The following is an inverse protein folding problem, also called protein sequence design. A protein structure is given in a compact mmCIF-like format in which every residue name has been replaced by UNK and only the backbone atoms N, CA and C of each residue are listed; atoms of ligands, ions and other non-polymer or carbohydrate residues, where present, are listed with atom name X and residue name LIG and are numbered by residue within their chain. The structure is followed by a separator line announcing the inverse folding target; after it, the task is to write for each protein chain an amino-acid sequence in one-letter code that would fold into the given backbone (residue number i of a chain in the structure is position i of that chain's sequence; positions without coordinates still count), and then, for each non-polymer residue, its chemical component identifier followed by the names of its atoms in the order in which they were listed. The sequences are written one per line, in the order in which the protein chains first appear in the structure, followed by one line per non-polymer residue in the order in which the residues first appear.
data_IF_671617908338
#
_entry.id   IF_671617908338
#
_cell.length_a   1.000
_cell.length_b   1.000
_cell.length_c   1.000
_cell.angle_alpha   90.00
_cell.angle_beta   90.00
_cell.angle_gamma   90.00
#
_symmetry.space_group_name_H-M   'P 1'
#
loop_
_entity.id
_entity.type
_entity.pdbx_description
1 polymer ?
#
# COMPACT_ATOMS: atom_id res chain seq x y z
N UNK A 1 -5.21 3.25 53.06
CA UNK A 1 -6.36 2.58 52.27
C UNK A 1 -6.17 2.13 50.79
N UNK A 2 -5.96 1.16 50.46
CA UNK A 2 -5.52 0.70 49.10
C UNK A 2 -6.41 0.99 47.76
N UNK A 3 -6.10 1.86 46.78
CA UNK A 3 -6.76 1.86 45.56
C UNK A 3 -6.06 0.87 45.17
N UNK A 4 -7.21 -0.30 44.66
CA UNK A 4 -7.14 -1.47 44.18
C UNK A 4 -8.24 -1.53 43.35
N UNK A 5 -8.23 -1.06 42.26
CA UNK A 5 -9.50 -1.64 40.88
C UNK A 5 -9.08 -0.21 39.73
N UNK A 6 -8.20 -0.50 38.94
CA UNK A 6 -8.65 -0.96 37.74
C UNK A 6 -8.82 1.00 36.89
N UNK A 7 -7.65 1.32 37.05
CA UNK A 7 -7.33 2.81 35.66
C UNK A 7 -6.13 1.58 35.06
N UNK A 8 -7.18 1.01 33.96
CA UNK A 8 -6.63 0.44 32.87
C UNK A 8 -6.29 1.87 32.14
N UNK A 9 -4.62 1.80 31.77
CA UNK A 9 -4.34 2.76 31.13
C UNK A 9 -5.33 2.61 29.21
N UNK A 10 -6.37 3.85 29.08
CA UNK A 10 -6.39 3.92 27.99
C UNK A 10 -5.25 4.18 27.09
N UNK A 11 -4.97 3.20 25.81
CA UNK A 11 -4.42 3.69 24.98
C UNK A 11 -4.30 4.86 24.38
N UNK A 12 -3.20 5.76 24.07
CA UNK A 12 -3.57 6.64 23.00
C UNK A 12 -3.79 6.42 21.48
N UNK A 13 -4.14 7.39 20.88
CA UNK A 13 -4.62 7.26 19.66
C UNK A 13 -3.50 6.68 18.62
N UNK A 14 -2.27 7.34 19.26
CA UNK A 14 -1.21 6.95 18.36
C UNK A 14 -0.58 5.29 18.83
N UNK A 15 -1.19 5.11 20.25
CA UNK A 15 -0.23 3.60 20.42
C UNK A 15 -1.77 2.71 20.17
N UNK A 16 -2.81 2.63 19.45
CA UNK A 16 -3.65 2.18 18.73
C UNK A 16 -3.33 1.90 17.80
N UNK A 17 -2.79 2.56 16.68
CA UNK A 17 -2.48 2.66 15.28
C UNK A 17 -1.28 2.31 15.31
N UNK A 18 -0.16 2.01 15.77
CA UNK A 18 0.99 1.53 16.17
C UNK A 18 0.40 0.31 16.65
N UNK A 19 -0.25 -0.26 17.49
CA UNK A 19 -0.92 -1.74 17.39
C UNK A 19 -1.55 -2.00 15.94
N UNK A 20 -2.19 -1.70 15.24
CA UNK A 20 -3.39 -1.77 14.29
C UNK A 20 -2.26 -2.12 13.15
N UNK A 21 -1.47 -1.14 13.29
CA UNK A 21 -0.51 -1.36 12.06
C UNK A 21 0.61 -2.83 12.34
N UNK A 22 1.07 -2.88 13.34
CA UNK A 22 2.17 -4.33 13.52
C UNK A 22 0.82 -5.39 13.75
N UNK A 23 -0.40 -5.31 14.01
CA UNK A 23 -1.33 -6.31 13.86
C UNK A 23 -1.37 -6.93 12.32
N UNK A 24 -1.81 -5.90 11.04
CA UNK A 24 -1.72 -5.64 9.71
C UNK A 24 -0.43 -6.76 9.52
N UNK A 25 0.85 -6.28 9.77
CA UNK A 25 2.12 -6.60 9.23
C UNK A 25 1.91 -8.24 9.64
N UNK A 26 2.04 -8.49 11.16
CA UNK A 26 1.74 -9.94 11.31
C UNK A 26 0.34 -10.72 10.53
N UNK A 27 -0.40 -9.95 9.84
CA UNK A 27 -1.60 -10.86 9.39
C UNK A 27 -1.26 -10.83 7.39
N UNK A 28 0.00 -10.14 7.69
CA UNK A 28 0.33 -10.23 6.44
C UNK A 28 1.69 -11.58 6.05
N UNK A 29 2.49 -11.65 6.74
CA UNK A 29 3.41 -12.30 6.80
C UNK A 29 2.79 -14.14 7.16
N UNK A 30 1.52 -13.99 7.87
CA UNK A 30 0.77 -15.21 8.19
C UNK A 30 0.04 -15.63 6.60
N UNK A 31 -0.34 -14.54 6.07
CA UNK A 31 -0.98 -14.75 4.40
C UNK A 31 0.27 -15.56 3.33
N UNK A 32 1.63 -14.42 3.34
CA UNK A 32 2.23 -14.75 2.93
C UNK A 32 2.99 -16.28 2.87
N UNK A 33 2.99 -16.46 4.42
CA UNK A 33 3.17 -18.22 4.80
C UNK A 33 1.97 -19.06 4.33
N UNK A 34 1.14 -18.91 4.17
CA UNK A 34 -0.17 -19.31 3.16
C UNK A 34 0.21 -19.90 2.07
N UNK A 35 0.74 -18.64 0.86
CA UNK A 35 0.54 -18.55 -0.10
C UNK A 35 1.35 -19.06 -0.41
N UNK A 36 2.86 -19.01 0.43
CA UNK A 36 3.99 -20.11 -0.51
C UNK A 36 3.82 -21.65 0.06
N UNK A 37 3.27 -21.57 1.69
CA UNK A 37 2.99 -22.96 1.04
C UNK A 37 1.81 -23.79 0.35
N UNK A 38 0.44 -22.62 -0.52
CA UNK A 38 -0.31 -23.46 -1.61
C UNK A 38 0.88 -23.66 -2.64
N UNK A 39 1.38 -23.02 -3.00
CA UNK A 39 2.36 -22.76 -4.14
C UNK A 39 3.24 -24.32 -4.27
N UNK A 40 3.89 -24.01 -3.02
CA UNK A 40 4.63 -25.74 -2.76
C UNK A 40 4.03 -27.08 -3.30
N UNK A 41 2.45 -26.90 -2.62
CA UNK A 41 1.70 -27.70 -2.86
C UNK A 41 1.42 -28.08 -4.31
N UNK A 42 0.81 -26.63 -4.81
CA UNK A 42 0.32 -27.23 -6.46
C UNK A 42 1.62 -27.90 -6.97
N UNK A 43 2.79 -26.93 -6.75
CA UNK A 43 3.82 -27.26 -7.89
C UNK A 43 4.23 -29.13 -7.50
N UNK A 44 3.84 -29.22 -6.52
CA UNK A 44 3.94 -30.83 -6.21
C UNK A 44 3.02 -31.90 -6.76
N UNK A 45 1.90 -31.39 -6.83
CA UNK A 45 0.83 -31.88 -7.63
C UNK A 45 1.34 -31.99 -9.16
N UNK A 46 1.46 -31.04 -9.52
CA UNK A 46 2.11 -30.26 -10.82
C UNK A 46 3.33 -31.50 -11.58
N UNK A 47 3.97 -31.64 -10.57
CA UNK A 47 4.93 -33.01 -11.21
C UNK A 47 4.28 -34.24 -11.42
N UNK A 48 3.88 -34.79 -9.77
CA UNK A 48 2.68 -35.95 -10.19
C UNK A 48 2.02 -35.94 -11.18
N UNK A 49 1.24 -34.61 -11.43
CA UNK A 49 0.51 -35.26 -12.93
C UNK A 49 1.26 -35.18 -13.77
N UNK A 50 2.27 -34.64 -13.92
CA UNK A 50 3.22 -34.98 -15.61
C UNK A 50 3.91 -36.56 -15.48
N UNK A 51 4.05 -36.88 -14.30
CA UNK A 51 4.69 -38.31 -14.01
C UNK A 51 3.52 -38.62 -14.15
N UNK A 52 2.35 -38.97 -14.14
CA UNK A 52 1.06 -39.89 -14.54
C UNK A 52 0.79 -39.34 -15.86
N UNK A 53 1.03 -38.30 -16.78
CA UNK A 53 0.94 -38.16 -18.13
C UNK A 53 1.98 -38.75 -18.53
N UNK A 54 2.72 -38.84 -18.48
CA UNK A 54 4.14 -39.78 -19.19
C UNK A 54 3.63 -41.23 -18.93
N UNK A 55 3.44 -41.73 -18.22
CA UNK A 55 3.05 -43.20 -17.79
C UNK A 55 2.26 -43.43 -18.84
N UNK A 56 0.89 -42.88 -19.04
CA UNK A 56 -0.32 -42.56 -19.58
C UNK A 56 -0.11 -42.79 -21.11
N UNK A 57 0.75 -41.63 -21.78
CA UNK A 57 1.20 -41.79 -23.19
C UNK A 57 1.92 -43.23 -23.16
N UNK A 58 2.57 -43.95 -22.53
CA UNK A 58 3.58 -44.78 -22.71
C UNK A 58 3.43 -46.30 -22.54
N UNK A 59 1.43 -46.00 -21.97
CA UNK A 59 1.28 -47.40 -21.44
C UNK A 59 0.10 -47.99 -23.26
N UNK A 60 0.31 -48.84 -24.08
CA UNK A 60 -0.31 -48.87 -25.27
C UNK A 60 -1.98 -49.37 -25.10
N UNK A 61 -2.05 -50.05 -23.79
CA UNK A 61 -3.75 -50.75 -23.96
C UNK A 61 -4.67 -49.73 -23.00
N UNK A 62 -5.69 -49.29 -23.49
CA UNK A 62 -6.84 -48.60 -22.81
C UNK A 62 -6.77 -49.07 -21.30
N UNK A 63 -7.10 -50.33 -21.14
CA UNK A 63 -7.67 -50.87 -20.13
C UNK A 63 -6.59 -50.65 -19.09
N UNK A 64 -5.39 -50.71 -19.24
CA UNK A 64 -4.03 -50.51 -17.88
C UNK A 64 -4.10 -48.81 -17.87
N UNK A 65 -4.18 -48.09 -19.19
CA UNK A 65 -4.38 -46.61 -18.77
C UNK A 65 -5.74 -45.87 -17.56
N UNK A 66 -7.08 -46.98 -17.55
CA UNK A 66 -8.13 -46.92 -16.83
C UNK A 66 -7.40 -46.23 -15.42
N UNK A 67 -7.03 -47.18 -15.02
CA UNK A 67 -6.76 -46.63 -13.34
C UNK A 67 -5.40 -45.69 -13.52
N UNK A 68 -4.67 -44.81 -14.24
CA UNK A 68 -3.95 -44.06 -14.38
C UNK A 68 -4.64 -42.74 -14.30
N UNK A 69 -5.56 -42.84 -15.37
CA UNK A 69 -6.17 -41.84 -15.75
C UNK A 69 -7.06 -41.42 -14.36
N UNK A 70 -7.63 -42.28 -13.81
CA UNK A 70 -8.46 -42.33 -12.18
C UNK A 70 -7.58 -41.71 -11.30
N UNK A 71 -6.39 -41.99 -11.47
CA UNK A 71 -5.78 -41.12 -10.54
C UNK A 71 -5.39 -39.63 -10.83
N UNK A 72 -5.19 -39.97 -12.08
CA UNK A 72 -4.78 -38.08 -12.56
C UNK A 72 -5.93 -37.03 -12.16
N UNK A 73 -7.21 -37.29 -12.78
CA UNK A 73 -8.29 -36.99 -11.85
C UNK A 73 -8.57 -36.60 -11.02
N UNK A 74 -8.19 -37.56 -9.74
CA UNK A 74 -7.80 -37.49 -8.22
C UNK A 74 -6.87 -35.98 -8.26
N UNK A 75 -5.84 -36.08 -8.75
CA UNK A 75 -4.96 -34.74 -8.46
C UNK A 75 -5.11 -33.92 -9.36
N UNK A 76 -5.41 -33.75 -10.08
CA UNK A 76 -6.69 -32.68 -10.83
C UNK A 76 -7.40 -31.73 -10.08
N UNK A 77 -8.17 -32.96 -9.52
CA UNK A 77 -9.24 -31.97 -8.41
C UNK A 77 -8.66 -31.78 -7.14
N UNK A 78 -7.64 -32.20 -6.88
CA UNK A 78 -7.07 -31.90 -5.70
C UNK A 78 -6.08 -30.31 -5.64
N UNK A 79 -5.75 -30.15 -7.22
CA UNK A 79 -4.85 -28.79 -8.00
C UNK A 79 -5.90 -27.69 -8.07
N UNK A 80 -7.31 -28.35 -8.33
CA UNK A 80 -8.00 -26.98 -8.64
C UNK A 80 -8.76 -27.02 -7.20
N UNK A 81 -8.63 -27.16 -6.53
CA UNK A 81 -9.15 -27.07 -5.30
C UNK A 81 -8.28 -26.25 -4.10
N UNK A 82 -6.10 -26.06 -4.33
CA UNK A 82 -5.70 -25.10 -4.18
C UNK A 82 -5.94 -24.28 -4.62
N UNK A 83 -5.52 -24.40 -6.43
CA UNK A 83 -5.26 -22.74 -7.01
C UNK A 83 -6.84 -21.95 -6.64
N UNK A 84 -8.27 -22.87 -6.32
CA UNK A 84 -9.25 -22.03 -6.10
C UNK A 84 -8.53 -21.27 -4.07
N UNK A 85 -8.15 -21.86 -3.49
CA UNK A 85 -7.66 -21.37 -1.85
C UNK A 85 -6.67 -20.30 -2.54
N UNK A 86 -5.76 -20.23 -3.22
CA UNK A 86 -4.66 -19.51 -3.04
C UNK A 86 -5.40 -17.93 -4.12
N UNK A 87 -6.45 -18.28 -4.87
CA UNK A 87 -7.01 -16.96 -5.76
C UNK A 87 -8.04 -16.58 -4.05
N UNK A 88 -8.36 -17.12 -3.55
CA UNK A 88 -9.19 -16.92 -2.16
C UNK A 88 -7.68 -15.88 -1.02
N UNK A 89 -6.68 -16.42 -1.36
CA UNK A 89 -5.51 -15.34 -0.31
C UNK A 89 -5.09 -14.47 -1.12
N UNK A 90 -4.98 -14.48 -2.53
CA UNK A 90 -4.93 -13.35 -3.37
C UNK A 90 -5.28 -11.62 -2.89
N UNK A 91 -7.08 -12.68 -3.51
CA UNK A 91 -8.19 -11.59 -2.84
C UNK A 91 -8.03 -10.84 -1.45
N UNK A 92 -7.54 -11.85 -0.48
CA UNK A 92 -7.67 -11.21 0.63
C UNK A 92 -6.23 -9.96 1.14
N UNK A 93 -4.97 -10.77 0.46
CA UNK A 93 -3.72 -10.25 0.19
C UNK A 93 -4.03 -8.32 -0.39
N UNK A 94 -4.89 -8.70 -1.14
CA UNK A 94 -5.01 -7.36 -2.21
C UNK A 94 -5.53 -6.52 -1.36
N UNK A 95 -6.62 -6.69 -1.12
CA UNK A 95 -7.71 -6.30 0.02
C UNK A 95 -6.96 -5.21 1.46
N UNK A 96 -5.99 -6.71 1.85
CA UNK A 96 -5.25 -6.14 3.13
C UNK A 96 -4.08 -4.83 2.86
N UNK A 97 -3.47 -4.68 1.76
CA UNK A 97 -2.71 -3.84 0.97
C UNK A 97 -3.51 -2.74 0.68
N UNK A 98 -4.74 -2.63 0.40
CA UNK A 98 -5.48 -1.40 0.12
C UNK A 98 -5.69 -0.69 1.95
N UNK A 99 -5.90 -1.41 2.57
CA UNK A 99 -6.42 -1.25 4.08
C UNK A 99 -5.10 -0.25 4.66
N UNK A 100 -3.83 -1.37 4.19
CA UNK A 100 -2.61 -0.84 4.90
C UNK A 100 -2.60 1.12 3.79
N UNK A 101 -2.96 0.56 2.78
CA UNK A 101 -2.51 2.13 1.98
C UNK A 101 -3.38 2.88 2.91
N UNK A 102 -4.57 3.28 3.35
CA UNK A 102 -5.74 3.53 3.56
C UNK A 102 -5.21 3.94 5.26
N UNK A 103 -4.62 3.32 5.79
CA UNK A 103 -4.15 3.83 7.36
C UNK A 103 -3.08 4.43 7.24
N UNK A 104 -1.99 4.12 5.90
CA UNK A 104 -0.88 4.88 5.72
C UNK A 104 -1.04 6.65 5.61
N UNK A 105 -2.11 6.80 4.34
CA UNK A 105 -3.00 8.20 4.32
C UNK A 105 -3.38 8.55 5.32
N UNK A 106 -4.43 7.73 6.51
CA UNK A 106 -4.67 8.89 7.59
C UNK A 106 -4.03 8.70 8.80
N UNK A 107 -2.56 8.21 8.81
CA UNK A 107 -1.48 8.31 9.66
C UNK A 107 -1.01 9.66 9.24
N UNK A 108 -1.11 9.92 8.04
CA UNK A 108 -0.03 11.41 7.11
C UNK A 108 -0.84 12.14 7.51
N UNK A 109 -2.20 12.34 7.17
CA UNK A 109 -3.28 13.13 7.86
C UNK A 109 -3.11 13.93 9.04
N UNK A 110 -3.37 12.57 10.04
CA UNK A 110 -3.08 13.02 11.42
C UNK A 110 -1.79 13.49 12.13
N UNK A 111 -0.93 13.32 11.25
CA UNK A 111 0.27 13.78 11.50
C UNK A 111 -0.15 15.78 11.39
N UNK A 112 -0.29 15.86 10.13
CA UNK A 112 -0.44 17.17 9.41
C UNK A 112 -1.51 17.99 10.23
N UNK A 113 -2.77 17.25 10.97
CA UNK A 113 -3.80 18.26 11.80
C UNK A 113 -3.11 17.79 12.79
N UNK A 114 -2.40 17.71 13.76
CA UNK A 114 -1.65 17.60 14.96
C UNK A 114 -0.59 18.73 14.84
N UNK A 115 0.33 18.92 13.79
CA UNK A 115 0.98 20.27 13.39
C UNK A 115 0.30 21.42 13.30
N UNK A 116 -0.90 21.22 12.23
CA UNK A 116 -1.74 22.60 12.48
C UNK A 116 -2.54 22.75 14.07
N UNK A 117 -2.68 21.88 14.91
CA UNK A 117 -2.90 22.10 16.15
C UNK A 117 -2.00 22.86 16.47
N UNK A 118 -0.53 22.42 16.97
CA UNK A 118 0.33 22.95 17.53
C UNK A 118 0.94 24.85 16.53
N UNK A 119 0.84 24.98 15.70
CA UNK A 119 0.87 25.79 14.96
C UNK A 119 -0.30 27.03 15.42
N UNK A 120 -1.44 26.46 15.31
CA UNK A 120 -2.58 27.37 15.62
C UNK A 120 -2.26 27.65 17.38
N UNK A 121 -1.77 26.84 18.24
CA UNK A 121 -1.56 27.09 19.67
C UNK A 121 -0.10 28.26 19.36
N UNK A 122 0.38 28.24 18.96
CA UNK A 122 1.93 28.97 18.93
C UNK A 122 1.39 30.19 18.26
N UNK A 123 0.71 30.39 17.44
CA UNK A 123 0.09 31.55 16.36
C UNK A 123 -0.96 32.51 17.56
N UNK A 124 -2.01 31.50 18.36
CA UNK A 124 -2.46 32.04 19.57
C UNK A 124 -1.89 33.04 20.64
N UNK A 125 -0.34 32.29 20.93
CA UNK A 125 0.48 32.52 22.18
C UNK A 125 0.95 33.95 21.26
N UNK A 126 1.40 33.89 20.44
CA UNK A 126 2.27 35.18 19.86
C UNK A 126 1.22 36.27 19.39
N UNK A 127 -0.28 36.03 18.99
CA UNK A 127 -1.23 37.12 18.27
C UNK A 127 -2.06 37.18 19.14
N UNK A 128 -1.81 37.42 20.58
CA UNK A 128 -2.89 37.24 21.68
C UNK A 128 -3.74 38.58 21.85
N UNK A 129 -3.40 39.22 20.79
CA UNK A 129 -4.70 40.41 20.88
C UNK A 129 -4.96 40.56 19.34
N UNK A 130 -5.22 39.50 18.35
CA UNK A 130 -5.99 39.04 17.60
C UNK A 130 -7.53 38.75 17.74
N UNK A 131 -8.96 39.12 17.54
CA UNK A 131 -9.89 38.55 18.23
C UNK A 131 -10.01 37.31 18.14
N UNK A 132 -10.41 36.84 19.59
CA UNK A 132 -10.94 36.00 19.45
C UNK A 132 -11.79 35.21 18.83
N UNK A 133 -12.98 35.81 18.36
CA UNK A 133 -13.92 35.65 18.12
C UNK A 133 -14.07 35.06 16.29
N UNK A 134 -12.63 36.21 15.82
CA UNK A 134 -12.32 35.35 14.56
C UNK A 134 -11.46 34.04 14.35
N UNK A 135 -10.93 33.53 15.61
CA UNK A 135 -10.78 32.30 15.94
C UNK A 135 -11.87 31.53 16.33
N UNK A 136 -12.68 31.76 16.52
CA UNK A 136 -14.22 30.85 16.63
C UNK A 136 -14.31 30.55 15.25
N UNK A 137 -14.40 31.55 14.70
CA UNK A 137 -15.34 31.76 13.10
C UNK A 137 -14.47 31.04 12.31
N UNK A 138 -13.05 30.46 12.72
CA UNK A 138 -11.83 30.00 11.62
C UNK A 138 -12.11 28.34 11.90
N UNK A 139 -12.44 28.50 13.68
CA UNK A 139 -12.76 26.98 13.68
C UNK A 139 -14.24 26.19 13.80
N UNK A 140 -14.91 26.85 13.60
CA UNK A 140 -16.05 26.87 13.02
C UNK A 140 -16.11 26.48 11.39
N UNK A 141 -15.26 27.70 10.40
CA UNK A 141 -14.93 26.73 9.36
C UNK A 141 -14.33 25.39 9.17
N UNK A 142 -12.74 25.68 10.16
CA UNK A 142 -12.24 24.47 9.81
C UNK A 142 -13.48 22.86 10.35
N UNK A 143 -13.93 23.06 11.29
CA UNK A 143 -15.31 22.30 11.47
C UNK A 143 -16.21 22.00 10.09
N UNK A 144 -16.59 22.81 9.78
CA UNK A 144 -17.39 22.48 8.33
C UNK A 144 -16.81 22.39 7.17
N UNK A 145 -14.95 22.29 7.27
CA UNK A 145 -14.23 22.00 6.13
C UNK A 145 -14.02 20.53 6.44
N UNK A 146 -13.65 20.51 7.87
CA UNK A 146 -13.97 18.30 7.95
C UNK A 146 -14.92 18.13 7.26
N UNK A 147 -16.26 18.33 7.58
CA UNK A 147 -16.88 17.85 7.65
C UNK A 147 -17.61 17.86 6.13
N UNK A 148 -16.87 18.92 5.06
CA UNK A 148 -16.73 18.85 3.73
C UNK A 148 -16.10 18.13 3.28
N UNK A 149 -14.76 18.06 3.57
CA UNK A 149 -14.03 16.91 3.80
C UNK A 149 -14.43 14.93 3.89
N UNK A 150 -15.32 15.13 4.77
CA UNK A 150 -16.11 13.72 4.91
C UNK A 150 -16.88 13.50 3.60
N UNK A 151 -17.43 14.51 3.60
CA UNK A 151 -18.70 14.69 2.29
C UNK A 151 -18.29 14.46 1.04
N UNK A 152 -16.95 15.30 0.75
CA UNK A 152 -16.27 15.58 -0.68
C UNK A 152 -15.61 13.75 -0.81
N UNK A 153 -14.86 13.32 0.70
CA UNK A 153 -14.60 11.81 0.17
C UNK A 153 -15.79 11.04 0.34
N UNK A 154 -17.05 11.13 0.39
CA UNK A 154 -18.65 10.15 0.42
C UNK A 154 -18.64 10.51 -1.29
N UNK A 155 -18.65 11.67 -1.91
CA UNK A 155 -18.68 12.14 -3.09
C UNK A 155 -18.01 11.46 -3.97
N UNK A 156 -16.72 11.61 -3.45
CA UNK A 156 -15.33 10.82 -4.16
C UNK A 156 -15.69 9.82 -4.13
N UNK A 157 -15.58 8.90 -3.17
CA UNK A 157 -16.20 7.58 -3.04
C UNK A 157 -17.32 7.08 -4.20
N UNK A 158 -18.71 8.14 -4.23
CA UNK A 158 -19.47 7.28 -4.80
C UNK A 158 -19.22 7.73 -5.99
N UNK A 159 -18.20 8.34 -7.00
CA UNK A 159 -17.89 8.99 -8.25
C UNK A 159 -16.69 7.80 -8.63
N UNK A 160 -16.24 7.28 -7.31
CA UNK A 160 -15.64 5.55 -7.86
C UNK A 160 -15.79 4.38 -7.86
N UNK A 161 -17.25 4.63 -7.68
CA UNK A 161 -18.51 3.47 -7.71
C UNK A 161 -19.39 3.58 -9.26
N UNK A 162 -18.84 4.97 -9.90
CA UNK A 162 -18.49 5.14 -11.42
C UNK A 162 -17.41 5.50 -12.33
N UNK A 163 -16.07 4.16 -11.72
CA UNK A 163 -15.42 3.96 -12.67
C UNK A 163 -16.00 2.83 -13.65
N UNK A 164 -16.70 3.40 -14.61
CA UNK A 164 -17.12 2.47 -15.46
C UNK A 164 -16.17 1.22 -15.80
N UNK A 165 -17.03 0.49 -15.92
CA UNK A 165 -16.14 -1.06 -16.04
C UNK A 165 -15.27 -1.09 -17.64
N UNK A 166 -13.96 -0.39 -16.84
CA UNK A 166 -12.88 -0.77 -18.62
C UNK A 166 -13.59 -2.33 -19.23
N UNK A 167 -14.09 -2.01 -20.58
CA UNK A 167 -14.28 -3.14 -21.36
C UNK A 167 -13.23 -3.61 -21.40
N UNK A 168 -13.00 -5.39 -21.48
CA UNK A 168 -11.82 -6.05 -22.01
C UNK A 168 -11.44 -5.52 -23.04
N UNK A 169 -12.13 -4.99 -23.76
CA UNK A 169 -11.45 -4.66 -25.39
C UNK A 169 -10.68 -3.38 -25.42
N UNK A 170 -11.28 -2.61 -24.47
CA UNK A 170 -10.28 -1.40 -24.19
C UNK A 170 -9.07 -1.39 -23.33
N UNK A 171 -8.97 -2.43 -22.50
CA UNK A 171 -8.00 -2.75 -21.73
C UNK A 171 -6.91 -3.63 -23.18
N UNK A 172 -7.27 -4.31 -23.52
CA UNK A 172 -6.72 -5.08 -24.90
C UNK A 172 -6.00 -3.80 -25.40
N UNK A 173 -6.47 -2.98 -26.74
CA UNK A 173 -6.46 -1.85 -27.30
C UNK A 173 -5.11 -1.17 -26.27
N UNK A 174 -5.61 -1.31 -25.31
CA UNK A 174 -3.90 -0.35 -24.13
C UNK A 174 -2.88 -1.37 -24.21
N UNK A 175 -3.10 -2.46 -23.86
CA UNK A 175 -1.63 -3.24 -23.71
C UNK A 175 -1.03 -3.66 -25.49
N UNK A 176 -2.28 -3.89 -26.05
CA UNK A 176 -1.58 -3.53 -27.71
C UNK A 176 -0.71 -2.10 -27.92
N UNK A 177 -1.22 -0.92 -27.37
CA UNK A 177 -0.18 -0.22 -27.50
C UNK A 177 0.71 0.16 -26.81
N UNK A 178 0.60 -0.47 -25.22
CA UNK A 178 2.69 -0.91 -24.37
C UNK A 178 3.30 -1.95 -25.08
N UNK A 179 2.41 -3.01 -26.20
CA UNK A 179 3.94 -3.70 -26.99
C UNK A 179 4.31 -2.67 -28.25
N UNK A 180 3.54 -2.53 -28.96
CA UNK A 180 3.73 -1.50 -30.17
C UNK A 180 4.41 0.06 -29.34
N UNK A 181 4.36 0.38 -29.12
CA UNK A 181 4.95 1.34 -27.78
C UNK A 181 6.94 1.01 -27.71
N UNK A 182 6.84 0.08 -28.11
CA UNK A 182 8.22 0.02 -27.69
C UNK A 182 9.13 -0.49 -26.41
N UNK A 183 8.46 -1.06 -25.66
CA UNK A 183 9.64 -1.72 -25.11
C UNK A 183 10.56 -2.84 -25.32
N UNK A 184 11.18 -2.45 -26.62
CA UNK A 184 11.97 -3.22 -27.12
C UNK A 184 13.58 -3.60 -25.78
N UNK A 185 12.85 -4.42 -25.14
CA UNK A 185 14.07 -5.20 -24.31
C UNK A 185 14.66 -6.67 -24.72
N UNK A 186 15.12 -6.38 -26.20
CA UNK A 186 16.09 -6.98 -26.59
C UNK A 186 17.14 -6.74 -25.53
N UNK A 187 17.37 -7.47 -24.63
CA UNK A 187 18.54 -7.77 -23.72
C UNK A 187 19.28 -8.13 -25.11
N UNK A 188 20.43 -7.09 -25.24
CA UNK A 188 21.58 -7.24 -26.12
C UNK A 188 22.61 -6.53 -24.96
N UNK A 189 23.38 -7.01 -24.26
CA UNK A 189 24.41 -7.35 -23.39
C UNK A 189 25.01 -6.45 -22.57
N UNK A 190 25.05 -5.38 -23.58
CA UNK A 190 26.13 -3.91 -23.15
C UNK A 190 25.09 -2.87 -22.91
N UNK A 191 25.54 -2.18 -21.55
CA UNK A 191 25.72 -0.43 -21.26
C UNK A 191 24.21 -0.53 -21.02
N UNK A 192 24.29 0.05 -19.61
CA UNK A 192 23.44 1.19 -18.27
C UNK A 192 22.28 1.55 -18.61
N UNK A 193 21.41 0.63 -18.16
CA UNK A 193 19.95 1.47 -18.21
C UNK A 193 19.75 2.26 -16.48
N UNK A 194 19.97 3.68 -16.89
CA UNK A 194 20.04 4.30 -15.98
C UNK A 194 17.83 3.90 -15.44
N UNK A 195 17.95 4.10 -13.97
CA UNK A 195 17.45 3.59 -13.13
C UNK A 195 16.70 4.93 -12.96
N UNK A 196 14.78 5.15 -12.87
CA UNK A 196 13.93 6.54 -12.68
C UNK A 196 14.73 6.99 -11.23
N UNK A 197 14.69 8.43 -11.49
CA UNK A 197 14.96 9.44 -10.38
C UNK A 197 14.51 8.93 -9.09
N UNK A 198 13.64 8.52 -9.22
CA UNK A 198 13.00 7.83 -7.36
C UNK A 198 13.80 6.68 -7.01
N UNK A 199 14.83 6.01 -7.72
CA UNK A 199 15.63 5.19 -7.15
C UNK A 199 17.08 5.60 -7.24
N UNK A 200 17.55 7.18 -7.57
CA UNK A 200 18.36 8.02 -7.62
C UNK A 200 18.47 9.06 -6.34
N UNK A 201 19.19 8.41 -5.60
CA UNK A 201 19.10 9.50 -4.13
C UNK A 201 19.14 10.42 -4.36
N UNK A 202 18.34 11.53 -3.73
CA UNK A 202 18.58 12.78 -3.59
C UNK A 202 17.63 13.43 -1.98
N UNK A 203 18.28 13.20 -0.99
CA UNK A 203 17.15 13.64 0.27
C UNK A 203 16.51 15.17 -0.16
N UNK A 204 15.76 15.38 0.65
CA UNK A 204 14.88 17.02 0.41
C UNK A 204 16.13 18.08 1.20
N UNK A 205 16.28 18.48 0.56
CA UNK A 205 17.27 19.63 1.11
C UNK A 205 15.85 20.50 1.90
N UNK A 206 16.00 20.52 3.29
CA UNK A 206 15.23 21.76 4.05
C UNK A 206 15.30 22.98 4.11
N UNK A 207 14.74 23.75 2.99
CA UNK A 207 15.13 25.31 2.95
C UNK A 207 15.24 25.65 4.56
N UNK A 208 16.03 26.04 5.39
CA UNK A 208 16.13 26.58 6.78
C UNK A 208 17.07 28.14 6.29
N UNK A 209 16.40 29.14 5.56
CA UNK A 209 17.17 30.49 5.49
C UNK A 209 16.71 30.98 6.64
N UNK A 210 18.35 31.39 7.64
CA UNK A 210 18.35 32.34 8.54
C UNK A 210 18.42 33.87 7.57
N UNK A 211 17.39 34.84 7.92
CA UNK A 211 17.51 36.15 7.22
C UNK A 211 19.39 36.16 8.22
N UNK A 212 19.98 37.14 6.39
CA UNK A 212 21.15 37.80 6.85
C UNK A 212 21.12 39.47 7.26
N UNK A 213 22.13 38.92 8.43
CA UNK A 213 22.20 40.36 8.90
C UNK A 213 23.83 40.24 8.66
N UNK A 214 24.19 40.94 8.09
CA UNK A 214 25.93 41.61 7.71
C UNK A 214 25.87 42.89 8.75
N UNK A 215 26.90 42.37 9.77
CA UNK A 215 27.52 43.06 10.14
C UNK A 215 29.16 42.79 10.08
N UNK A 216 29.44 43.70 9.48
CA UNK A 216 31.66 44.25 9.64
C UNK A 216 31.67 45.33 9.03
N UNK A 217 32.60 46.09 10.20
CA UNK A 217 32.42 47.48 10.21
C UNK A 217 34.60 47.07 10.37
N UNK A 218 35.04 48.09 9.47
CA UNK A 218 36.78 48.52 9.83
C UNK A 218 37.50 47.76 9.07
N UNK A 219 38.47 47.87 8.84
CA UNK A 219 39.21 49.81 8.39
C UNK A 219 40.43 49.44 7.45
N UNK A 220 41.25 50.24 6.50
CA UNK A 220 42.28 50.28 6.09
C UNK A 220 42.67 51.37 5.63
N UNK A 221 43.31 52.62 6.27
CA UNK A 221 44.21 53.55 5.54
C UNK A 221 45.34 53.21 4.67
N UNK A 222 45.14 54.08 3.68
CA UNK A 222 46.64 55.11 3.43
C UNK A 222 46.89 55.65 2.05
N UNK A 223 47.35 56.73 2.13
CA UNK A 223 47.95 57.95 1.24
C UNK A 223 47.50 58.52 -0.04
#
# INVERSE_FOLDING_TARGET
MNRIFGYGNKKSSDQLLLESSKAMDQAQDGLNKRLAHLETQISQVNVQLQALQRKIAGTKSPLAQKPLKQRALKLLNKRKQLEAMQEQLDSQSWSMNQAQMTTENLKNTMVTVSALKQTSKVLKQQYGKIDVDKLQDMQDEMAELIEQGEELQQVLATNYNDIDEISESELDAELEALEDGGLDFTLDESNDVELPSYLGGMAPAFVDEPAEVEHSAKLETTN
#
